data_IF_530841675369
#
_entry.id   IF_530841675369
#
_cell.length_a   1.000
_cell.length_b   1.000
_cell.length_c   1.000
_cell.angle_alpha   90.00
_cell.angle_beta   90.00
_cell.angle_gamma   90.00
#
_symmetry.space_group_name_H-M   'P 1'
#
loop_
_entity.id
_entity.type
_entity.pdbx_description
1 polymer ?
#
# COMPACT_ATOMS: atom_id res chain seq x y z
N UNK A 1 13.08 16.55 2.10
CA UNK A 1 13.57 17.67 2.01
C UNK A 1 13.38 18.13 0.66
N UNK A 2 14.19 16.74 -0.47
CA UNK A 2 13.71 17.01 -1.76
C UNK A 2 12.13 17.58 -2.29
N UNK A 3 11.04 16.84 -1.62
CA UNK A 3 9.51 17.48 -1.84
C UNK A 3 9.84 18.90 -1.95
N UNK A 4 9.88 19.32 -0.49
CA UNK A 4 9.96 21.03 -0.33
C UNK A 4 10.68 21.50 -1.17
N UNK A 5 11.51 21.47 -1.85
CA UNK A 5 12.61 22.20 -3.08
C UNK A 5 12.39 21.78 -4.35
N UNK A 6 11.57 20.83 -4.52
CA UNK A 6 10.74 20.48 -5.99
C UNK A 6 9.34 21.32 -5.78
N UNK A 7 8.51 21.74 -4.41
CA UNK A 7 7.79 22.66 -4.53
C UNK A 7 7.69 23.99 -4.49
N UNK A 8 8.80 24.33 -4.19
CA UNK A 8 9.56 25.86 -4.28
C UNK A 8 9.80 26.09 -5.65
N UNK A 9 10.44 24.97 -6.32
CA UNK A 9 10.81 25.19 -7.97
C UNK A 9 9.50 25.26 -8.78
N UNK A 10 8.68 24.76 -8.50
CA UNK A 10 7.02 24.55 -9.30
C UNK A 10 7.05 25.80 -9.10
N UNK A 11 7.00 26.30 -7.58
CA UNK A 11 6.13 27.91 -7.04
C UNK A 11 6.76 28.73 -8.20
N UNK A 12 8.02 29.14 -8.60
CA UNK A 12 8.54 29.92 -9.07
C UNK A 12 8.24 29.73 -10.07
N UNK A 13 8.78 28.59 -10.96
CA UNK A 13 8.40 28.53 -12.68
C UNK A 13 6.81 28.77 -12.82
N UNK A 14 5.80 28.54 -12.04
CA UNK A 14 4.97 29.21 -12.18
C UNK A 14 4.40 30.54 -12.21
N UNK A 15 5.26 30.83 -11.38
CA UNK A 15 5.38 32.69 -11.45
C UNK A 15 5.97 33.43 -12.55
N UNK A 16 6.97 33.24 -12.90
CA UNK A 16 7.88 33.57 -14.27
C UNK A 16 6.83 33.32 -15.09
N UNK A 17 6.02 32.62 -15.60
CA UNK A 17 5.84 32.32 -16.93
C UNK A 17 4.39 32.96 -17.06
N UNK A 18 4.39 34.10 -17.50
CA UNK A 18 3.38 35.17 -18.14
C UNK A 18 2.31 34.32 -18.61
N UNK A 19 2.77 34.17 -19.75
CA UNK A 19 1.22 33.60 -20.75
C UNK A 19 1.22 31.86 -21.05
N UNK A 20 0.28 30.91 -21.45
CA UNK A 20 0.50 30.06 -22.14
C UNK A 20 1.32 29.15 -22.88
N UNK A 21 2.39 29.95 -23.84
CA UNK A 21 3.47 29.32 -24.44
C UNK A 21 4.58 29.32 -23.41
N UNK A 22 4.83 30.33 -23.10
CA UNK A 22 5.72 30.35 -21.71
C UNK A 22 5.80 29.26 -20.69
N UNK A 23 4.65 28.75 -20.11
CA UNK A 23 4.19 27.59 -19.70
C UNK A 23 4.65 26.32 -20.10
N UNK A 24 4.23 26.64 -21.18
CA UNK A 24 4.34 25.22 -22.53
C UNK A 24 5.56 25.12 -22.10
N UNK A 25 6.68 26.04 -22.40
CA UNK A 25 8.34 25.87 -22.46
C UNK A 25 9.24 25.22 -21.64
N UNK A 26 8.30 25.89 -20.65
CA UNK A 26 8.78 25.27 -19.32
C UNK A 26 8.25 24.19 -18.56
N UNK A 27 7.13 23.43 -19.40
CA UNK A 27 6.98 22.06 -19.21
C UNK A 27 7.76 21.53 -19.91
N UNK A 28 7.86 21.43 -21.28
CA UNK A 28 8.75 20.85 -22.22
C UNK A 28 10.23 21.17 -20.97
N UNK A 29 11.24 21.68 -21.12
CA UNK A 29 12.13 21.98 -20.65
C UNK A 29 11.90 21.12 -19.01
N UNK A 30 11.00 20.83 -18.49
CA UNK A 30 10.84 20.17 -16.73
C UNK A 30 10.53 18.57 -17.37
N UNK A 31 10.47 18.37 -18.79
CA UNK A 31 10.04 16.73 -19.30
C UNK A 31 11.57 16.34 -19.54
N UNK A 32 12.37 17.53 -20.35
CA UNK A 32 13.75 17.43 -21.17
C UNK A 32 14.88 17.41 -19.59
N UNK A 33 14.39 17.89 -18.62
CA UNK A 33 15.34 17.04 -17.65
C UNK A 33 15.16 16.44 -16.52
N UNK A 34 14.30 15.56 -16.91
CA UNK A 34 13.76 13.90 -16.80
C UNK A 34 12.39 14.47 -15.24
N UNK A 35 11.88 15.46 -14.91
CA UNK A 35 11.49 15.86 -13.97
C UNK A 35 9.86 15.79 -14.67
N UNK A 36 9.32 14.40 -14.85
CA UNK A 36 7.97 14.13 -15.50
C UNK A 36 6.67 14.43 -14.43
N UNK A 37 7.54 14.63 -12.92
CA UNK A 37 5.78 14.94 -12.35
C UNK A 37 5.84 16.61 -12.80
N UNK A 38 6.76 16.95 -12.33
CA UNK A 38 6.84 18.57 -12.77
C UNK A 38 6.10 19.49 -14.50
N UNK A 39 6.78 18.46 -15.38
CA UNK A 39 6.15 18.46 -16.59
C UNK A 39 4.65 18.13 -16.73
N UNK A 40 4.24 16.92 -16.58
CA UNK A 40 3.20 15.93 -16.01
C UNK A 40 2.01 17.16 -15.36
N UNK A 41 2.73 17.92 -14.21
CA UNK A 41 1.43 18.81 -13.59
C UNK A 41 1.15 20.37 -14.14
N UNK A 42 1.99 20.29 -15.45
CA UNK A 42 2.20 21.58 -15.64
C UNK A 42 1.48 21.65 -17.02
N UNK A 43 1.62 20.63 -17.83
CA UNK A 43 0.73 19.91 -18.96
C UNK A 43 -0.86 19.99 -18.54
N UNK A 44 -1.56 19.26 -17.92
CA UNK A 44 -2.68 18.98 -16.81
C UNK A 44 -2.74 20.32 -16.74
N UNK A 45 -2.29 21.45 -16.02
CA UNK A 45 -3.06 22.42 -15.72
C UNK A 45 -3.27 23.37 -17.26
N UNK A 46 -2.44 23.33 -18.16
CA UNK A 46 -2.67 24.02 -19.30
C UNK A 46 -3.57 23.36 -20.09
N UNK A 47 -3.95 21.93 -20.44
CA UNK A 47 -4.66 21.10 -20.84
C UNK A 47 -6.30 21.92 -19.85
N UNK A 48 -5.87 21.91 -18.44
CA UNK A 48 -7.75 22.36 -18.17
C UNK A 48 -8.07 24.18 -18.39
N UNK A 49 -6.73 24.58 -18.41
CA UNK A 49 -6.84 25.97 -17.96
C UNK A 49 -7.15 26.78 -19.24
N UNK A 50 -6.06 26.48 -20.30
CA UNK A 50 -6.26 27.44 -21.89
C UNK A 50 -6.64 26.15 -22.99
N UNK A 51 -7.90 25.17 -22.72
CA UNK A 51 -8.32 23.83 -23.55
C UNK A 51 -8.38 24.41 -24.94
N UNK A 52 -8.36 25.67 -25.46
CA UNK A 52 -9.04 26.25 -26.80
C UNK A 52 -7.75 26.69 -27.23
N UNK A 53 -6.64 26.89 -26.64
CA UNK A 53 -5.61 27.60 -26.98
C UNK A 53 -4.54 26.74 -28.31
N UNK A 54 -3.72 27.15 -28.71
CA UNK A 54 -2.63 25.89 -29.30
C UNK A 54 -2.16 25.65 -28.04
N UNK A 55 -1.44 26.26 -27.31
CA UNK A 55 -0.54 25.31 -26.29
C UNK A 55 -1.47 24.97 -25.27
N UNK A 56 -2.62 24.83 -24.87
CA UNK A 56 -3.36 23.42 -24.61
C UNK A 56 -3.71 22.65 -25.42
N UNK A 57 -3.67 22.87 -26.90
CA UNK A 57 -3.99 21.26 -27.86
C UNK A 57 -2.26 20.61 -27.37
N UNK A 58 -1.17 21.46 -27.62
CA UNK A 58 -0.13 20.90 -27.37
C UNK A 58 0.24 19.72 -25.98
N UNK A 59 -0.09 21.11 -25.30
CA UNK A 59 -0.31 20.43 -23.74
C UNK A 59 -1.08 19.04 -22.99
N UNK A 60 -1.92 18.69 -24.39
CA UNK A 60 -3.17 17.06 -24.42
C UNK A 60 -2.00 16.34 -24.84
N UNK A 61 -1.82 16.85 -26.10
CA UNK A 61 -0.82 15.94 -26.70
C UNK A 61 0.43 14.86 -25.84
N UNK A 62 0.73 16.14 -25.29
CA UNK A 62 2.33 15.66 -24.38
C UNK A 62 1.48 14.57 -23.35
N UNK A 63 0.66 15.06 -22.95
CA UNK A 63 0.05 14.43 -21.82
C UNK A 63 -0.38 12.20 -22.52
N UNK A 64 -0.52 12.69 -23.71
CA UNK A 64 -0.89 11.64 -24.80
C UNK A 64 0.50 10.61 -24.71
N UNK A 65 1.53 11.48 -25.21
CA UNK A 65 2.77 10.64 -25.37
C UNK A 65 3.27 10.14 -24.11
N UNK A 66 3.22 11.05 -23.08
CA UNK A 66 3.61 10.87 -21.77
C UNK A 66 2.60 9.25 -21.29
N UNK A 67 1.25 8.70 -21.45
CA UNK A 67 0.69 8.39 -21.34
C UNK A 67 1.06 6.96 -22.20
N UNK A 68 1.19 6.99 -23.14
CA UNK A 68 1.76 5.71 -24.00
C UNK A 68 3.56 5.82 -23.35
N UNK A 69 4.32 6.44 -23.26
CA UNK A 69 5.32 5.88 -22.72
C UNK A 69 5.35 5.26 -21.41
N UNK A 70 4.67 5.49 -20.70
CA UNK A 70 4.21 4.81 -19.58
C UNK A 70 3.39 3.42 -19.73
N UNK A 71 2.67 3.24 -20.58
CA UNK A 71 1.90 2.10 -20.98
C UNK A 71 3.48 1.01 -21.40
N UNK A 72 4.30 1.55 -22.25
CA UNK A 72 5.49 0.70 -23.43
C UNK A 72 5.96 0.01 -21.67
N UNK A 73 6.47 0.79 -20.98
CA UNK A 73 7.31 0.84 -19.74
C UNK A 73 6.92 -0.04 -18.74
N UNK A 74 5.27 -0.45 -18.55
CA UNK A 74 4.14 -0.99 -18.14
C UNK A 74 4.38 -2.39 -18.83
N UNK A 75 4.07 -2.77 -19.72
CA UNK A 75 4.19 -3.70 -20.89
C UNK A 75 5.45 -4.48 -20.91
N UNK A 76 6.57 -3.75 -20.94
CA UNK A 76 8.14 -3.80 -20.42
C UNK A 76 8.27 -5.01 -19.35
N UNK A 77 7.71 -4.35 -18.04
CA UNK A 77 7.67 -5.19 -17.11
C UNK A 77 6.75 -6.10 -16.71
N UNK A 78 5.45 -6.41 -17.57
CA UNK A 78 4.66 -7.19 -17.20
C UNK A 78 5.16 -8.42 -18.35
N UNK A 79 6.32 -7.94 -19.71
CA UNK A 79 6.82 -8.77 -20.34
C UNK A 79 7.92 -9.40 -19.67
N UNK A 80 8.30 -8.85 -18.79
CA UNK A 80 9.57 -9.59 -17.53
C UNK A 80 9.32 -10.20 -17.19
N UNK A 81 8.29 -10.02 -16.36
CA UNK A 81 7.17 -11.28 -15.42
C UNK A 81 6.87 -12.43 -16.34
N UNK A 82 6.10 -12.46 -17.50
CA UNK A 82 5.47 -13.58 -18.48
C UNK A 82 6.75 -14.35 -19.09
N UNK A 83 7.85 -13.80 -19.17
CA UNK A 83 8.85 -14.25 -19.83
C UNK A 83 9.87 -15.06 -19.09
N UNK A 84 9.55 -15.29 -18.03
CA UNK A 84 9.77 -16.23 -17.06
C UNK A 84 8.77 -17.44 -16.75
N UNK A 85 8.19 -17.60 -17.47
CA UNK A 85 7.30 -18.63 -18.13
C UNK A 85 7.10 -19.08 -18.72
N UNK A 86 7.34 -18.47 -20.15
CA UNK A 86 7.58 -18.79 -21.65
C UNK A 86 8.73 -19.44 -22.13
N UNK A 87 9.95 -19.51 -21.67
CA UNK A 87 11.31 -20.26 -21.75
C UNK A 87 11.14 -21.71 -21.13
N UNK A 88 9.71 -22.48 -22.73
CA UNK A 88 9.46 -23.62 -23.00
C UNK A 88 10.37 -24.16 -23.99
N UNK A 89 11.98 -24.45 -24.01
CA UNK A 89 12.16 -24.50 -25.15
C UNK A 89 11.69 -25.32 -26.11
N UNK A 90 11.67 -25.38 -27.52
CA UNK A 90 11.35 -26.37 -28.31
C UNK A 90 11.73 -27.23 -28.23
N UNK A 91 11.20 -28.79 -28.64
CA UNK A 91 11.96 -30.10 -28.23
C UNK A 91 12.81 -30.31 -29.75
N UNK A 92 14.23 -30.60 -29.18
CA UNK A 92 15.09 -31.03 -29.79
C UNK A 92 14.84 -32.46 -30.69
N UNK A 93 13.93 -32.12 -32.08
CA UNK A 93 13.26 -33.24 -32.67
C UNK A 93 14.56 -34.49 -32.73
N UNK A 94 15.86 -34.19 -32.40
CA UNK A 94 16.99 -35.32 -32.69
C UNK A 94 17.40 -36.43 -31.72
N UNK A 95 17.00 -36.19 -30.22
CA UNK A 95 17.61 -36.55 -29.36
C UNK A 95 16.35 -36.66 -28.38
N UNK A 96 15.29 -36.39 -28.63
CA UNK A 96 14.14 -36.96 -27.52
C UNK A 96 14.52 -36.21 -25.69
N UNK A 97 15.54 -35.92 -25.63
CA UNK A 97 16.08 -35.90 -24.13
C UNK A 97 16.63 -34.45 -23.94
N UNK A 98 15.51 -33.88 -22.57
CA UNK A 98 15.56 -32.61 -22.27
C UNK A 98 16.82 -32.53 -21.44
N UNK A 99 17.70 -31.62 -22.00
CA UNK A 99 19.05 -31.40 -21.11
C UNK A 99 18.79 -30.98 -20.10
N UNK A 100 19.66 -31.44 -19.13
CA UNK A 100 19.00 -30.77 -17.42
C UNK A 100 18.81 -29.59 -17.36
N UNK A 101 17.60 -28.83 -17.32
CA UNK A 101 16.63 -28.00 -17.24
C UNK A 101 17.41 -27.18 -15.89
N UNK A 102 18.37 -26.45 -15.74
CA UNK A 102 18.71 -25.08 -14.99
C UNK A 102 17.08 -24.32 -14.55
N UNK A 103 16.07 -24.85 -13.72
CA UNK A 103 15.01 -24.34 -13.67
C UNK A 103 15.16 -22.76 -12.74
N UNK A 104 14.79 -21.58 -12.87
CA UNK A 104 15.40 -20.80 -12.63
C UNK A 104 15.08 -20.69 -10.79
N UNK A 105 15.99 -21.01 -10.36
CA UNK A 105 15.35 -20.96 -8.65
C UNK A 105 14.75 -20.45 -8.22
N UNK A 106 13.97 -21.28 -7.19
CA UNK A 106 12.62 -20.21 -6.15
C UNK A 106 13.18 -18.84 -5.67
N UNK A 107 13.94 -18.85 -5.88
CA UNK A 107 14.71 -17.72 -5.22
C UNK A 107 14.63 -16.30 -6.17
N UNK A 108 15.24 -16.61 -7.47
CA UNK A 108 15.68 -15.68 -8.59
C UNK A 108 13.87 -15.33 -9.01
N UNK A 109 12.85 -16.43 -8.68
CA UNK A 109 11.65 -15.76 -9.44
C UNK A 109 11.17 -14.84 -7.86
N UNK A 110 11.07 -15.26 -7.04
CA UNK A 110 11.33 -14.34 -5.96
C UNK A 110 11.45 -13.18 -6.22
N UNK A 111 12.90 -12.74 -6.42
CA UNK A 111 13.68 -11.58 -6.88
C UNK A 111 13.06 -10.78 -7.83
N UNK A 112 12.51 -11.05 -8.56
CA UNK A 112 12.45 -10.59 -10.05
C UNK A 112 10.70 -10.18 -9.78
N UNK A 113 10.10 -11.32 -9.39
CA UNK A 113 9.03 -10.39 -8.62
C UNK A 113 8.43 -9.30 -7.75
N UNK A 114 9.42 -9.07 -6.54
CA UNK A 114 9.95 -8.07 -5.71
C UNK A 114 10.57 -6.76 -6.70
N UNK A 115 11.36 -7.30 -6.99
CA UNK A 115 12.24 -6.23 -8.41
C UNK A 115 10.82 -5.67 -9.10
N UNK A 116 9.70 -6.87 -9.86
CA UNK A 116 8.91 -5.96 -10.91
C UNK A 116 7.41 -4.78 -10.36
N UNK A 117 7.61 -5.48 -9.01
CA UNK A 117 6.65 -4.13 -8.27
C UNK A 117 7.17 -3.53 -7.67
N UNK A 118 8.50 -3.21 -7.41
CA UNK A 118 9.23 -2.08 -7.03
C UNK A 118 9.39 -1.08 -7.98
N UNK A 119 9.47 -1.86 -9.72
CA UNK A 119 9.63 -0.76 -10.67
C UNK A 119 7.91 -0.32 -10.77
N UNK A 120 6.51 -0.94 -10.99
CA UNK A 120 5.69 -0.96 -10.96
C UNK A 120 5.39 0.58 -10.14
N UNK A 121 5.41 0.76 -8.42
CA UNK A 121 5.47 1.63 -7.81
C UNK A 121 6.29 2.45 -7.56
N UNK A 122 7.78 2.70 -8.36
CA UNK A 122 8.78 3.69 -9.56
C UNK A 122 7.95 4.37 -10.25
N UNK A 123 7.00 3.37 -11.08
CA UNK A 123 6.14 4.30 -12.57
C UNK A 123 5.50 4.88 -12.04
N UNK A 124 4.43 4.31 -11.01
CA UNK A 124 3.38 4.87 -11.03
C UNK A 124 3.88 6.40 -9.84
N UNK A 125 4.68 6.09 -9.86
CA UNK A 125 4.98 7.66 -8.66
C UNK A 125 5.35 8.35 -9.72
N UNK A 126 6.30 8.04 -10.55
CA UNK A 126 6.80 8.97 -12.05
C UNK A 126 5.72 9.70 -12.83
N UNK A 127 4.94 8.44 -13.44
CA UNK A 127 3.27 8.65 -13.69
C UNK A 127 2.50 9.86 -13.11
N UNK A 128 2.65 9.50 -11.43
CA UNK A 128 0.96 10.01 -11.27
C UNK A 128 0.55 11.47 -11.49
N UNK A 129 1.22 12.24 -12.08
CA UNK A 129 0.81 13.84 -12.62
C UNK A 129 0.03 13.36 -14.16
N UNK A 130 -0.09 12.08 -14.41
CA UNK A 130 -0.55 11.94 -15.84
C UNK A 130 -2.21 11.02 -15.16
N UNK A 131 -3.19 11.94 -15.32
CA UNK A 131 -4.42 11.30 -14.67
C UNK A 131 -4.97 9.82 -15.13
N UNK A 132 -5.34 9.54 -16.08
CA UNK A 132 -5.55 8.68 -17.01
C UNK A 132 -4.71 7.30 -16.71
N UNK A 133 -3.11 7.32 -17.04
CA UNK A 133 -2.51 6.64 -16.56
C UNK A 133 -1.89 6.21 -15.34
N UNK A 134 -2.48 7.12 -14.79
CA UNK A 134 -1.86 6.90 -13.01
C UNK A 134 -3.19 5.94 -12.25
N UNK A 135 -4.31 5.58 -12.97
CA UNK A 135 -5.53 5.29 -12.59
C UNK A 135 -5.55 3.92 -13.30
N UNK A 136 -4.76 3.67 -14.75
CA UNK A 136 -4.46 1.91 -15.04
C UNK A 136 -3.21 1.74 -14.70
N UNK A 137 -2.36 2.27 -14.03
CA UNK A 137 -1.41 1.68 -13.47
C UNK A 137 -1.59 0.90 -12.48
N UNK A 138 -1.94 2.13 -11.34
CA UNK A 138 -3.19 1.66 -9.73
C UNK A 138 -3.69 0.39 -9.58
N UNK A 139 -4.82 0.10 -11.33
CA UNK A 139 -5.57 -0.70 -11.42
C UNK A 139 -5.16 -2.04 -11.65
N UNK A 140 -3.47 -2.29 -12.24
CA UNK A 140 -2.89 -2.87 -12.44
C UNK A 140 -2.60 -3.87 -11.94
N UNK A 141 -1.33 -2.78 -11.16
CA UNK A 141 -0.39 -3.12 -10.07
C UNK A 141 -2.06 -4.26 -8.56
N UNK A 142 -2.73 -3.66 -8.49
CA UNK A 142 -3.59 -3.92 -7.86
C UNK A 142 -4.36 -5.26 -8.17
N UNK A 143 -4.46 -5.38 -9.67
CA UNK A 143 -4.96 -6.82 -10.35
C UNK A 143 -3.78 -7.47 -9.95
N UNK A 144 -2.85 -7.61 -10.14
CA UNK A 144 -1.18 -8.45 -10.25
C UNK A 144 -1.18 -8.61 -8.82
N UNK A 145 -1.20 -7.84 -7.63
CA UNK A 145 -0.54 -7.90 -6.63
C UNK A 145 -2.13 -8.73 -5.84
N UNK A 146 -3.10 -9.07 -6.83
CA UNK A 146 -3.85 -10.24 -6.20
C UNK A 146 -3.81 -11.86 -6.57
N UNK A 147 -2.91 -11.85 -8.20
CA UNK A 147 -3.05 -12.97 -8.47
C UNK A 147 -2.10 -14.09 -7.42
N UNK A 148 -2.53 -15.28 -7.46
CA UNK A 148 -1.84 -16.07 -5.98
C UNK A 148 -0.24 -15.96 -6.53
N UNK A 149 0.10 -16.27 -7.51
CA UNK A 149 1.61 -16.71 -7.72
C UNK A 149 2.51 -15.30 -7.50
N UNK A 150 1.90 -14.11 -7.41
CA UNK A 150 2.43 -13.23 -6.80
C UNK A 150 1.99 -13.01 -5.71
N UNK A 151 1.39 -13.22 -5.15
CA UNK A 151 0.93 -12.81 -3.36
C UNK A 151 1.64 -13.58 -2.93
N UNK A 152 1.83 -14.98 -3.44
CA UNK A 152 3.00 -15.55 -2.84
C UNK A 152 3.89 -14.99 -1.92
N UNK A 153 4.70 -14.50 -3.07
CA UNK A 153 5.91 -13.74 -2.63
C UNK A 153 5.90 -12.32 -2.34
N UNK A 154 4.97 -11.62 -2.17
CA UNK A 154 4.71 -10.08 -1.88
C UNK A 154 4.38 -10.53 -0.15
N UNK A 155 3.27 -11.09 -0.41
CA UNK A 155 3.20 -10.76 1.10
C UNK A 155 4.14 -11.70 2.05
N UNK A 156 4.94 -12.84 1.97
CA UNK A 156 5.66 -13.72 2.25
C UNK A 156 6.57 -12.76 4.10
N UNK A 157 7.26 -11.40 3.23
CA UNK A 157 8.20 -10.93 4.08
C UNK A 157 7.20 -10.27 5.59
N UNK A 158 6.41 -9.78 5.19
CA UNK A 158 5.06 -9.69 6.20
C UNK A 158 4.71 -10.19 7.15
N UNK A 159 4.11 -11.81 6.43
CA UNK A 159 3.36 -13.14 6.94
C UNK A 159 4.69 -13.78 8.09
N UNK A 160 5.76 -13.61 7.75
CA UNK A 160 6.65 -14.18 8.04
C UNK A 160 7.67 -13.25 9.66
N UNK A 161 7.42 -12.28 9.14
CA UNK A 161 7.60 -11.08 10.49
C UNK A 161 6.19 -11.24 11.68
N UNK A 162 5.75 -11.53 11.30
CA UNK A 162 4.09 -11.74 11.77
C UNK A 162 4.03 -12.86 12.95
N UNK A 163 4.27 -14.19 11.68
CA UNK A 163 4.52 -15.16 12.30
C UNK A 163 5.38 -15.45 13.85
N UNK A 164 6.84 -15.16 13.68
CA UNK A 164 7.93 -14.86 14.45
C UNK A 164 7.44 -13.93 15.45
N UNK A 165 6.70 -13.19 15.52
CA UNK A 165 6.17 -12.22 16.09
C UNK A 165 5.26 -12.74 17.43
N UNK A 166 4.09 -13.65 16.75
CA UNK A 166 3.21 -14.66 17.22
C UNK A 166 3.89 -15.38 17.98
N UNK A 167 4.79 -16.30 17.49
CA UNK A 167 5.70 -17.21 18.14
C UNK A 167 6.47 -16.53 19.62
N UNK A 168 7.11 -15.34 19.65
CA UNK A 168 7.44 -14.32 20.87
C UNK A 168 6.39 -14.46 21.46
N UNK A 169 5.25 -13.79 20.89
CA UNK A 169 4.29 -13.90 22.07
C UNK A 169 3.87 -15.12 23.24
N UNK A 170 3.31 -16.39 22.14
CA UNK A 170 3.57 -17.49 22.83
C UNK A 170 4.51 -17.91 23.61
N UNK A 171 5.66 -17.60 23.48
CA UNK A 171 6.70 -18.31 24.15
C UNK A 171 6.93 -17.49 25.16
N UNK A 172 6.24 -15.96 25.95
CA UNK A 172 5.90 -15.37 26.59
C UNK A 172 4.94 -15.60 27.13
N UNK A 173 3.73 -16.48 27.37
CA UNK A 173 2.89 -16.65 27.48
C UNK A 173 1.28 -15.75 27.41
N UNK A 174 1.92 -14.52 26.35
CA UNK A 174 1.26 -13.79 25.94
C UNK A 174 -0.48 -14.12 25.06
N UNK A 175 -0.59 -15.27 25.54
CA UNK A 175 -2.06 -15.85 24.56
C UNK A 175 -2.73 -15.01 23.97
N UNK A 176 -3.23 -13.99 23.97
CA UNK A 176 -4.52 -12.55 23.41
C UNK A 176 -3.40 -11.96 22.32
N UNK A 177 -2.28 -11.77 22.99
CA UNK A 177 -0.83 -11.39 21.81
C UNK A 177 -0.84 -11.63 20.39
N UNK A 178 -0.54 -13.44 21.03
CA UNK A 178 -0.38 -14.36 19.75
C UNK A 178 -1.93 -14.43 19.08
N UNK A 179 -2.60 -14.35 19.73
CA UNK A 179 -3.99 -14.87 18.56
C UNK A 179 -3.94 -13.64 17.96
N UNK A 180 -4.18 -12.57 17.83
CA UNK A 180 -3.99 -11.40 17.35
C UNK A 180 -3.27 -11.47 16.27
N UNK A 181 -2.13 -11.42 16.13
CA UNK A 181 -0.70 -11.58 15.55
C UNK A 181 -0.86 -12.52 14.28
N UNK A 182 -1.05 -13.87 15.00
CA UNK A 182 -1.42 -14.61 13.79
C UNK A 182 -2.91 -14.66 13.14
N UNK A 183 -3.59 -13.77 13.34
CA UNK A 183 -4.55 -13.80 12.92
C UNK A 183 -5.06 -12.68 11.86
N UNK A 184 -3.80 -11.59 12.45
CA UNK A 184 -3.23 -10.91 11.07
C UNK A 184 -2.67 -11.00 10.19
N UNK A 185 -1.37 -12.36 10.80
CA UNK A 185 -0.20 -13.09 9.64
C UNK A 185 -1.07 -14.09 8.43
N UNK A 186 -2.27 -14.67 9.25
CA UNK A 186 -3.48 -15.36 7.97
C UNK A 186 -3.37 -14.73 7.14
N UNK A 187 -4.53 -13.28 7.24
CA UNK A 187 -4.79 -12.54 6.18
C UNK A 187 -3.31 -12.41 4.92
N UNK A 188 -2.68 -12.44 5.53
CA UNK A 188 -1.20 -12.56 3.65
C UNK A 188 -1.77 -13.65 2.90
N UNK A 189 -2.34 -14.79 3.20
CA UNK A 189 -2.59 -15.86 2.70
C UNK A 189 -2.49 -15.27 1.05
N UNK A 190 -1.84 -15.99 -0.02
CA UNK A 190 -1.70 -17.36 0.15
C UNK A 190 -0.21 -17.86 0.92
N UNK A 191 0.40 -16.41 1.34
CA UNK A 191 1.95 -16.77 1.70
C UNK A 191 2.30 -17.87 2.70
N UNK A 192 3.50 -18.65 2.71
CA UNK A 192 3.57 -20.24 3.29
C UNK A 192 3.84 -19.82 4.91
N UNK A 193 4.00 -18.39 5.43
CA UNK A 193 3.86 -17.92 6.57
C UNK A 193 2.91 -17.79 7.19
N UNK A 194 1.79 -16.98 6.44
CA UNK A 194 0.82 -16.75 6.55
C UNK A 194 -0.40 -18.26 6.76
N UNK A 195 -0.09 -18.79 5.63
CA UNK A 195 -0.88 -20.33 5.95
C UNK A 195 -0.74 -20.97 7.17
N UNK A 196 1.07 -21.31 7.25
CA UNK A 196 1.01 -21.47 8.88
C UNK A 196 0.52 -20.84 10.39
N UNK A 197 0.39 -19.84 10.11
CA UNK A 197 -0.38 -18.71 10.94
C UNK A 197 -1.82 -18.98 10.76
N UNK A 198 -2.10 -19.38 9.83
CA UNK A 198 -3.89 -19.89 9.75
C UNK A 198 -4.23 -21.32 10.37
N UNK A 199 -3.34 -21.99 10.09
CA UNK A 199 -3.21 -23.35 11.26
C UNK A 199 -3.52 -23.20 12.61
N UNK A 200 -2.20 -21.75 13.46
CA UNK A 200 -1.87 -22.04 14.22
C UNK A 200 -3.10 -21.59 15.04
N UNK A 201 -3.82 -20.31 14.23
CA UNK A 201 -5.03 -19.66 14.95
C UNK A 201 -6.21 -20.28 14.61
N UNK A 202 -6.14 -21.64 13.67
CA UNK A 202 -7.49 -22.51 13.77
C UNK A 202 -7.32 -23.07 15.26
N UNK A 203 -6.11 -24.04 15.79
CA UNK A 203 -6.14 -24.46 17.20
C UNK A 203 -6.26 -23.61 17.87
N UNK A 204 -5.94 -22.28 18.03
CA UNK A 204 -6.10 -21.45 18.92
C UNK A 204 -7.21 -21.06 19.47
N UNK A 205 -8.40 -20.50 18.24
CA UNK A 205 -9.79 -21.15 18.34
C UNK A 205 -10.46 -22.17 18.81
N UNK A 206 -9.82 -23.45 19.16
CA UNK A 206 -10.16 -24.63 20.01
C UNK A 206 -10.67 -24.27 21.62
N UNK A 207 -9.69 -23.84 22.19
CA UNK A 207 -9.42 -23.50 23.14
C UNK A 207 -10.60 -21.71 24.03
N UNK A 208 -11.50 -22.26 24.14
CA UNK A 208 -12.29 -21.21 25.04
C UNK A 208 -12.01 -19.86 26.02
N UNK A 209 -10.88 -20.78 26.72
CA UNK A 209 -10.18 -19.48 27.45
C UNK A 209 -9.39 -18.31 26.85
N UNK A 210 -8.40 -19.05 25.31
CA UNK A 210 -7.71 -17.85 24.55
C UNK A 210 -8.53 -17.32 23.59
N UNK A 211 -9.86 -17.67 23.18
CA UNK A 211 -10.66 -16.76 22.69
C UNK A 211 -11.43 -15.59 23.29
N UNK A 212 -11.98 -16.04 24.64
CA UNK A 212 -12.34 -14.99 25.72
C UNK A 212 -11.19 -14.53 26.03
N UNK A 213 -9.60 -14.15 26.25
CA UNK A 213 -8.71 -13.67 26.28
C UNK A 213 -8.26 -12.61 25.21
N UNK A 214 -8.67 -13.26 24.17
CA UNK A 214 -8.18 -12.03 22.72
C UNK A 214 -9.50 -11.10 22.57
N UNK A 215 -10.68 -11.62 22.96
CA UNK A 215 -12.04 -11.19 22.78
C UNK A 215 -11.68 -9.81 23.84
N UNK A 216 -11.48 -9.98 25.21
CA UNK A 216 -11.30 -9.16 26.48
C UNK A 216 -10.28 -8.29 25.91
N UNK A 217 -8.97 -8.68 25.48
CA UNK A 217 -8.07 -7.87 25.15
C UNK A 217 -8.45 -6.65 24.07
N UNK A 218 -9.10 -7.00 23.07
CA UNK A 218 -9.43 -6.33 21.73
C UNK A 218 -10.71 -5.08 22.33
N UNK A 219 -11.62 -5.74 23.35
CA UNK A 219 -12.86 -4.75 23.81
C UNK A 219 -11.53 -3.69 24.60
N UNK A 220 -10.70 -3.98 25.21
CA UNK A 220 -10.26 -3.36 26.02
C UNK A 220 -8.89 -2.05 25.17
N UNK A 221 -8.61 -2.57 24.08
CA UNK A 221 -7.69 -1.86 23.25
C UNK A 221 -8.90 -0.78 22.78
N UNK A 222 -9.67 -1.26 21.87
CA UNK A 222 -10.51 -0.68 21.41
C UNK A 222 -11.63 0.92 21.93
N UNK A 223 -11.66 0.12 23.53
CA UNK A 223 -11.86 1.42 24.64
C UNK A 223 -10.88 2.11 25.20
N UNK A 224 -9.43 2.04 24.73
CA UNK A 224 -8.32 2.74 25.14
C UNK A 224 -8.39 3.96 24.07
N UNK A 225 -8.79 3.46 22.46
CA UNK A 225 -8.90 4.30 21.42
C UNK A 225 -9.92 5.26 21.67
N UNK A 226 -11.08 4.67 22.10
CA UNK A 226 -12.49 5.51 22.33
C UNK A 226 -11.68 6.85 23.34
N UNK A 227 -11.29 6.06 24.20
CA UNK A 227 -10.69 7.02 25.78
C UNK A 227 -9.93 7.83 24.85
N UNK A 228 -8.93 7.97 24.74
CA UNK A 228 -8.21 9.16 23.56
C UNK A 228 -8.76 9.79 22.37
N UNK A 229 -9.71 9.65 21.86
CA UNK A 229 -10.91 10.53 21.04
C UNK A 229 -11.50 11.35 22.12
N UNK A 230 -12.15 10.74 22.64
CA UNK A 230 -13.04 10.93 23.97
C UNK A 230 -12.58 12.21 24.73
N UNK A 231 -11.16 12.21 25.12
CA UNK A 231 -10.59 13.30 26.08
C UNK A 231 -10.37 14.21 25.24
N UNK A 232 -10.10 14.35 23.97
CA UNK A 232 -9.36 15.40 22.84
C UNK A 232 -11.05 15.79 22.56
N UNK A 233 -12.39 15.65 22.74
CA UNK A 233 -13.16 16.34 22.77
C UNK A 233 -14.05 17.10 23.70
N UNK A 234 -13.33 16.77 25.11
CA UNK A 234 -13.95 17.21 26.44
C UNK A 234 -14.01 18.65 26.17
N UNK A 235 -13.02 19.61 25.26
CA UNK A 235 -13.56 20.84 25.53
C UNK A 235 -14.25 21.81 24.26
N UNK A 236 -14.24 20.87 23.28
CA UNK A 236 -14.90 21.31 22.21
C UNK A 236 -16.26 20.68 22.01
N UNK A 237 -16.79 19.62 22.65
CA UNK A 237 -17.98 18.89 22.65
C UNK A 237 -18.44 17.89 23.71
N UNK A 238 -18.70 18.65 25.15
CA UNK A 238 -18.41 18.17 26.19
C UNK A 238 -19.65 16.95 26.11
N UNK A 239 -20.73 17.05 25.83
CA UNK A 239 -21.83 16.17 25.32
C UNK A 239 -21.17 14.71 24.47
N UNK A 240 -20.47 15.14 23.74
CA UNK A 240 -20.31 13.83 22.71
C UNK A 240 -19.36 13.37 23.82
N UNK A 241 -18.23 14.11 24.61
CA UNK A 241 -17.45 13.21 25.27
C UNK A 241 -18.10 12.50 26.37
N UNK A 242 -18.74 13.00 26.69
CA UNK A 242 -19.54 12.17 28.05
C UNK A 242 -20.22 11.05 27.77
N UNK A 243 -21.16 10.96 26.18
CA UNK A 243 -21.74 9.61 25.39
C UNK A 243 -20.35 8.87 25.05
N UNK A 244 -19.51 9.45 24.42
CA UNK A 244 -17.89 8.39 24.34
C UNK A 244 -17.39 7.46 25.69
N UNK A 245 -17.47 8.23 26.67
CA UNK A 245 -16.92 8.09 28.13
C UNK A 245 -18.50 7.11 29.00
N UNK A 246 -19.05 7.10 28.76
CA UNK A 246 -20.48 6.23 29.22
C UNK A 246 -20.45 5.11 28.44
N UNK A 247 -20.03 5.25 27.01
CA UNK A 247 -19.88 4.38 26.22
C UNK A 247 -18.51 2.96 26.72
N UNK A 248 -17.68 3.52 27.31
CA UNK A 248 -16.35 3.23 27.32
C UNK A 248 -16.53 2.06 28.65
N UNK A 249 -17.30 3.08 29.49
CA UNK A 249 -17.64 2.40 30.90
C UNK A 249 -18.60 1.24 30.79
N UNK A 250 -19.53 1.16 30.02
CA UNK A 250 -20.59 0.18 29.86
C UNK A 250 -19.90 -1.29 29.15
N UNK A 251 -18.66 -0.77 28.28
CA UNK A 251 -18.34 -1.92 27.48
C UNK A 251 -17.34 -2.52 27.88
N UNK A 252 -16.06 -1.88 28.32
CA UNK A 252 -14.86 -2.23 29.09
C UNK A 252 -14.81 -3.19 30.42
N UNK A 253 -14.36 -4.04 30.78
CA UNK A 253 -13.70 -5.21 31.67
C UNK A 253 -13.81 -3.69 33.26
N UNK A 254 -15.00 -4.37 33.84
CA UNK A 254 -14.95 -3.26 35.43
C UNK A 254 -13.03 -3.21 36.01
N UNK A 255 -12.69 -4.33 36.33
CA UNK A 255 -11.38 -4.57 36.23
C UNK A 255 -10.69 -4.13 35.18
N UNK A 256 -10.59 -3.29 34.49
CA UNK A 256 -9.54 -2.50 33.65
C UNK A 256 -9.19 -1.41 34.32
N UNK A 257 -7.94 -0.61 33.26
CA UNK A 257 -7.77 0.56 33.94
C UNK A 257 -8.40 1.33 33.46
N UNK A 258 -8.90 1.24 32.07
CA UNK A 258 -9.77 2.13 30.86
C UNK A 258 -11.43 2.43 31.53
N UNK A 259 -11.81 1.55 31.79
CA UNK A 259 -13.25 1.29 33.09
C UNK A 259 -12.86 2.49 33.77
N UNK A 260 -12.37 2.27 35.02
CA UNK A 260 -11.99 3.39 36.00
C UNK A 260 -11.79 4.75 35.62
N UNK A 261 -10.39 4.77 34.49
CA UNK A 261 -10.48 6.15 34.20
C UNK A 261 -11.71 7.36 33.43
N UNK A 262 -12.46 6.44 32.66
CA UNK A 262 -13.74 6.59 31.99
C UNK A 262 -14.85 6.92 32.51
N UNK A 263 -15.02 5.96 34.45
CA UNK A 263 -15.77 6.50 35.05
C UNK A 263 -15.34 7.86 35.78
N UNK A 264 -14.26 7.79 36.43
CA UNK A 264 -13.37 9.25 37.30
C UNK A 264 -13.91 10.70 36.10
N UNK A 265 -13.60 10.27 34.89
CA UNK A 265 -13.77 11.39 34.09
C UNK A 265 -15.25 11.73 33.49
N UNK A 266 -16.24 11.17 33.20
CA UNK A 266 -17.34 10.62 33.57
C UNK A 266 -17.96 11.75 34.64
N UNK A 267 -17.61 11.32 35.94
CA UNK A 267 -18.23 11.92 37.12
C UNK A 267 -17.57 13.27 36.85
N UNK A 268 -16.57 13.81 36.11
CA UNK A 268 -16.07 15.64 36.11
C UNK A 268 -16.53 16.18 35.05
N UNK A 269 -17.04 15.56 33.97
CA UNK A 269 -18.14 16.39 32.96
C UNK A 269 -20.05 16.43 33.26
#
# INVERSE_FOLDING_TARGET
MARAAAEKRQAKLWRDAADASARLSVADNAYDDGDIRVASRLFVSLALRHRNTLAGKQARERLGNLAQEARGKLAEIDKRLAGQDARVPPINPLTGDYGPRAEPSSHDRQELVMESFRQYSELAELYEGVPEVARELRRHVTRQRRLPEYAVVLNEPEAKKLWELGQQHEAKGEACCAYWTYERAARLEPAPSALRAGTRIGEMKQDPEVVASAENCKCIRECHELYLRADKLVELRPVLARERFAEIVRRAPENSEVHRLAKKRLAKL
#
